data_IF_852670357661
#
_entry.id   IF_852670357661
#
_cell.length_a   1.000
_cell.length_b   1.000
_cell.length_c   1.000
_cell.angle_alpha   90.00
_cell.angle_beta   90.00
_cell.angle_gamma   90.00
#
_symmetry.space_group_name_H-M   'P 1'
#
loop_
_entity.id
_entity.type
_entity.pdbx_description
1 polymer ?
#
# COMPACT_ATOMS: atom_id res chain seq x y z
N UNK A 1 -7.91 6.18 -16.07
CA UNK A 1 -7.66 5.13 -15.28
C UNK A 1 -8.87 4.59 -14.91
N UNK A 2 -9.77 3.50 -14.40
CA UNK A 2 -10.89 3.33 -13.53
C UNK A 2 -10.63 4.14 -11.94
N UNK A 3 -11.45 4.35 -11.25
CA UNK A 3 -11.37 4.86 -9.94
C UNK A 3 -11.82 3.84 -9.06
N UNK A 4 -12.43 2.67 -9.44
CA UNK A 4 -12.17 1.47 -8.96
C UNK A 4 -10.96 1.13 -8.34
N UNK A 5 -11.03 0.75 -6.66
CA UNK A 5 -10.18 0.16 -6.14
C UNK A 5 -9.83 -1.42 -6.35
N UNK A 6 -8.66 -1.55 -6.87
CA UNK A 6 -7.89 -3.03 -7.10
C UNK A 6 -8.01 -3.86 -5.80
N UNK A 7 -8.59 -4.88 -5.81
CA UNK A 7 -9.33 -5.64 -5.00
C UNK A 7 -8.24 -7.43 -5.11
N UNK A 8 -7.17 -6.66 -4.06
CA UNK A 8 -6.02 -7.99 -4.03
C UNK A 8 -6.78 -9.09 -3.10
N UNK A 9 -6.69 -10.50 -3.44
CA UNK A 9 -6.57 -11.49 -3.02
C UNK A 9 -5.41 -12.46 -3.10
N UNK A 10 -4.39 -11.95 -3.18
CA UNK A 10 -3.19 -12.49 -3.61
C UNK A 10 -2.34 -12.16 -4.32
N UNK A 11 -0.62 -12.12 -4.16
CA UNK A 11 0.27 -11.77 -5.08
C UNK A 11 0.37 -11.57 -6.31
N UNK A 12 -0.31 -12.77 -7.14
CA UNK A 12 -0.84 -12.19 -8.51
C UNK A 12 -1.68 -11.35 -8.78
N UNK A 13 -2.21 -11.16 -8.05
CA UNK A 13 -3.38 -9.67 -8.67
C UNK A 13 -2.58 -8.30 -8.77
N UNK A 14 -1.73 -8.16 -8.22
CA UNK A 14 -0.78 -6.86 -8.18
C UNK A 14 0.09 -7.11 -8.94
N UNK A 15 0.58 -8.14 -9.34
CA UNK A 15 1.38 -8.40 -10.76
C UNK A 15 1.16 -8.50 -12.09
N UNK A 16 -0.34 -7.84 -12.30
CA UNK A 16 -1.27 -7.26 -13.38
C UNK A 16 -0.76 -5.68 -13.49
N UNK A 17 -0.49 -4.87 -13.12
CA UNK A 17 0.02 -3.27 -13.29
C UNK A 17 1.20 -3.09 -13.63
N UNK A 18 1.80 -2.47 -14.77
CA UNK A 18 2.70 -2.47 -15.54
C UNK A 18 3.59 -1.18 -15.05
N UNK A 19 2.63 -0.39 -14.08
CA UNK A 19 3.55 0.23 -13.98
C UNK A 19 4.20 0.47 -12.00
N UNK A 20 3.98 -0.71 -11.55
CA UNK A 20 4.53 -1.13 -10.62
C UNK A 20 5.96 -1.84 -10.64
N UNK A 21 6.95 -1.28 -9.96
CA UNK A 21 7.98 -2.23 -10.40
C UNK A 21 7.95 -3.15 -9.14
N UNK A 22 8.83 -4.78 -9.38
CA UNK A 22 8.86 -5.54 -8.27
C UNK A 22 9.20 -5.38 -6.59
N UNK A 23 9.50 -4.31 -6.63
CA UNK A 23 9.77 -3.83 -5.28
C UNK A 23 8.18 -3.12 -4.77
N UNK A 24 7.77 -1.94 -5.62
CA UNK A 24 6.66 -1.74 -5.13
C UNK A 24 5.09 -2.94 -4.72
N UNK A 25 5.29 -3.39 -5.86
CA UNK A 25 4.39 -5.17 -5.76
C UNK A 25 4.44 -5.78 -4.35
N UNK A 26 5.92 -5.79 -3.91
CA UNK A 26 6.01 -6.46 -2.58
C UNK A 26 5.36 -5.35 -1.58
N UNK A 27 6.09 -4.31 -1.46
CA UNK A 27 5.56 -3.25 -0.72
C UNK A 27 3.62 -3.19 -0.75
N UNK A 28 3.22 -3.12 -1.74
CA UNK A 28 1.91 -3.55 -1.74
C UNK A 28 1.44 -4.47 -0.71
N UNK A 29 1.77 -5.51 -1.16
CA UNK A 29 1.36 -6.57 -0.38
C UNK A 29 1.96 -6.90 0.99
N UNK A 30 2.91 -6.33 1.27
CA UNK A 30 3.43 -6.35 2.58
C UNK A 30 2.41 -5.42 3.09
N UNK A 31 2.18 -4.14 3.03
CA UNK A 31 0.91 -3.35 3.31
C UNK A 31 -0.09 -3.78 4.08
N UNK A 32 -0.49 -4.57 2.46
CA UNK A 32 -2.17 -4.74 2.87
C UNK A 32 -1.86 -6.83 4.00
N UNK A 33 -0.79 -6.89 3.88
CA UNK A 33 -0.64 -7.90 5.01
C UNK A 33 -1.03 -7.58 5.87
N UNK A 34 -0.68 -6.23 6.40
CA UNK A 34 -0.27 -5.68 7.94
C UNK A 34 -1.55 -4.98 8.43
N UNK A 35 -2.14 -4.25 6.94
CA UNK A 35 -3.37 -3.50 7.07
C UNK A 35 -4.79 -4.67 7.77
N UNK A 36 -5.77 -3.92 8.56
CA UNK A 36 -6.91 -4.06 8.59
C UNK A 36 -7.47 -4.16 7.49
N UNK A 37 -8.93 -5.25 8.03
CA UNK A 37 -10.16 -5.08 6.87
C UNK A 37 -10.64 -3.66 6.72
N UNK A 38 -10.97 -2.33 7.32
CA UNK A 38 -11.01 -1.87 6.50
C UNK A 38 -9.79 -0.34 6.22
N UNK A 39 -8.33 -0.77 6.23
CA UNK A 39 -7.79 -0.07 5.70
C UNK A 39 -7.15 -0.53 4.41
N UNK A 40 -6.83 0.36 3.81
CA UNK A 40 -6.54 0.30 2.07
C UNK A 40 -4.80 0.80 1.80
N UNK A 41 -4.48 0.25 0.92
CA UNK A 41 -3.17 0.58 0.36
C UNK A 41 -3.16 1.26 -0.90
N UNK A 42 -2.55 2.83 -0.80
CA UNK A 42 -2.47 3.58 -1.59
C UNK A 42 -0.94 3.32 -2.35
N UNK A 43 -0.82 3.16 -3.86
CA UNK A 43 0.36 3.34 -4.66
C UNK A 43 0.59 4.65 -5.14
N UNK A 44 1.62 5.51 -5.56
CA UNK A 44 1.95 6.66 -5.75
C UNK A 44 3.18 6.58 -6.74
N UNK A 45 3.10 7.45 -7.81
CA UNK A 45 4.97 7.35 -8.50
C UNK A 45 5.78 8.05 -7.64
N UNK A 46 7.03 7.82 -7.70
CA UNK A 46 8.10 8.20 -6.84
C UNK A 46 7.88 9.98 -6.14
N UNK A 47 7.91 10.39 -7.26
CA UNK A 47 8.08 11.76 -7.59
C UNK A 47 6.37 12.27 -6.41
N UNK A 48 5.76 11.82 -6.21
CA UNK A 48 4.74 12.32 -5.63
C UNK A 48 4.78 12.26 -4.43
N UNK A 49 5.24 10.55 -3.65
CA UNK A 49 5.57 10.23 -2.55
C UNK A 49 6.63 10.81 -1.86
N UNK A 50 7.44 11.36 -2.17
CA UNK A 50 8.44 12.21 -1.96
C UNK A 50 7.99 13.65 -1.53
N UNK A 51 6.78 14.26 -1.72
CA UNK A 51 6.27 15.17 -1.33
C UNK A 51 5.08 15.12 -0.29
N UNK A 52 4.76 13.70 -0.03
CA UNK A 52 3.67 13.30 0.81
C UNK A 52 4.23 13.66 2.54
N UNK A 53 3.04 14.21 2.97
CA UNK A 53 3.30 14.32 4.46
C UNK A 53 3.00 13.27 5.21
N UNK A 54 2.44 12.08 4.56
CA UNK A 54 2.15 10.07 5.76
C UNK A 54 3.18 9.73 5.38
N UNK A 55 3.29 8.86 6.63
CA UNK A 55 4.38 7.95 6.27
C UNK A 55 4.57 6.58 5.61
N UNK A 56 5.43 6.02 4.38
CA UNK A 56 5.13 4.77 3.68
C UNK A 56 5.17 3.66 5.12
N UNK A 57 4.22 2.83 4.00
CA UNK A 57 3.32 1.49 5.14
C UNK A 57 4.63 0.65 4.93
N UNK A 58 5.84 0.28 3.87
CA UNK A 58 6.76 -0.54 3.81
C UNK A 58 7.98 -0.43 3.12
N UNK A 59 9.29 -0.69 2.92
CA UNK A 59 10.36 -0.42 2.60
C UNK A 59 10.13 0.43 0.62
N UNK A 60 9.18 1.12 0.38
CA UNK A 60 8.90 2.09 -0.77
C UNK A 60 8.11 3.02 -0.54
N UNK A 61 8.94 4.69 -0.33
CA UNK A 61 8.56 6.25 -0.06
C UNK A 61 7.14 6.04 -1.52
N UNK A 62 6.27 4.87 -2.11
CA UNK A 62 5.81 5.18 -2.96
C UNK A 62 4.34 4.34 -2.40
N UNK A 63 4.43 3.50 -1.11
CA UNK A 63 3.44 2.91 -0.82
C UNK A 63 2.74 3.22 0.48
N UNK A 64 1.42 3.89 0.75
CA UNK A 64 1.48 4.15 1.98
C UNK A 64 -0.21 3.19 1.93
N UNK A 65 -0.07 3.47 3.57
CA UNK A 65 -1.46 2.48 4.21
C UNK A 65 -2.54 3.25 5.22
N UNK A 66 -3.86 3.16 5.13
CA UNK A 66 -4.26 4.25 6.16
C UNK A 66 -5.94 3.96 5.47
N UNK A 67 -6.82 4.97 5.75
CA UNK A 67 -8.38 4.88 5.44
C UNK A 67 -8.79 5.92 4.75
N UNK A 68 -9.58 5.97 3.80
CA UNK A 68 -10.57 6.81 3.23
C UNK A 68 -11.71 7.95 4.09
N UNK A 69 -10.85 8.56 4.50
CA UNK A 69 -11.66 9.74 5.65
C UNK A 69 -12.54 10.15 4.40
N UNK A 70 -12.03 11.14 3.30
CA UNK A 70 -12.85 12.46 2.38
C UNK A 70 -12.36 11.43 0.75
N UNK A 71 -13.54 11.57 0.04
CA UNK A 71 -13.61 11.79 -0.88
C UNK A 71 -14.12 12.94 -1.82
N UNK A 72 -12.95 13.29 -3.01
CA UNK A 72 -13.28 14.07 -3.75
C UNK A 72 -13.83 13.55 -5.06
N UNK A 73 -14.16 14.18 -6.25
CA UNK A 73 -14.02 14.11 -7.62
C UNK A 73 -12.96 13.64 -8.07
N UNK A 74 -11.38 14.46 -7.54
CA UNK A 74 -10.38 14.00 -7.97
C UNK A 74 -9.57 13.68 -7.07
N UNK A 75 -9.47 13.55 -5.78
CA UNK A 75 -8.81 13.18 -4.71
C UNK A 75 -9.40 12.23 -3.58
N UNK A 76 -8.58 11.90 -2.96
CA UNK A 76 -8.85 10.88 -1.56
C UNK A 76 -7.80 11.24 -0.54
N UNK A 77 -8.95 11.85 -0.02
CA UNK A 77 -7.88 11.80 1.95
C UNK A 77 -7.56 10.71 2.43
N UNK A 78 -6.25 10.47 2.86
CA UNK A 78 -5.91 9.51 3.50
C UNK A 78 -5.52 9.94 4.83
N UNK A 79 -5.91 9.07 5.22
CA UNK A 79 -6.05 9.01 6.90
C UNK A 79 -4.76 7.74 7.57
N UNK A 80 -4.16 8.20 8.54
CA UNK A 80 -2.96 6.61 8.96
C UNK A 80 -3.57 6.41 10.57
N UNK A 81 -3.52 5.97 11.29
CA UNK A 81 -3.58 5.52 12.71
C UNK A 81 -2.95 6.57 13.67
N UNK A 82 -1.94 7.15 12.82
CA UNK A 82 -0.91 8.04 14.03
C UNK A 82 -1.79 9.84 13.54
N UNK A 83 -3.33 9.92 13.01
CA UNK A 83 -3.38 10.89 12.88
C UNK A 83 -2.96 11.89 11.62
N UNK A 84 -1.65 11.23 11.01
CA UNK A 84 -1.22 11.93 9.62
C UNK A 84 -1.99 11.84 8.36
N UNK A 85 -2.34 12.92 8.12
CA UNK A 85 -3.19 12.80 6.49
C UNK A 85 -2.88 13.46 5.70
N UNK A 86 -3.14 13.09 4.44
CA UNK A 86 -2.33 13.88 3.19
C UNK A 86 -3.72 13.31 1.84
N UNK A 87 -4.09 14.12 0.81
CA UNK A 87 -4.60 14.38 -0.02
C UNK A 87 -3.47 13.82 -1.59
N UNK A 88 -4.03 12.17 -2.02
CA UNK A 88 -3.80 11.60 -3.35
C UNK A 88 -4.73 12.03 -4.36
N UNK A 89 -4.23 12.72 -5.52
CA UNK A 89 -5.24 12.51 -6.44
C UNK A 89 -5.32 11.26 -7.12
N UNK A 90 -6.77 10.81 -7.26
CA UNK A 90 -7.10 9.77 -8.14
C UNK A 90 -6.38 9.48 -9.76
N UNK A 91 -6.00 10.62 -10.50
CA UNK A 91 -5.17 10.66 -11.40
C UNK A 91 -3.57 10.16 -11.55
N UNK A 92 -3.14 9.76 -10.61
CA UNK A 92 -2.00 9.54 -9.91
C UNK A 92 -1.95 8.66 -9.32
N UNK A 93 -2.72 8.10 -8.34
CA UNK A 93 -3.29 7.04 -7.23
C UNK A 93 -3.39 5.74 -7.41
N UNK A 94 -2.79 4.57 -7.18
CA UNK A 94 -4.11 3.50 -7.14
C UNK A 94 -4.25 2.58 -5.80
N UNK A 95 -5.59 2.70 -5.58
CA UNK A 95 -6.03 1.84 -4.54
C UNK A 95 -6.14 0.91 -4.72
N UNK A 96 -5.50 -0.12 -3.68
CA UNK A 96 -5.59 -1.92 -3.35
C UNK A 96 -6.39 -1.80 -2.31
N UNK A 97 -7.39 -2.93 -2.31
CA UNK A 97 -7.88 -3.18 -0.88
C UNK A 97 -7.95 -4.78 -1.09
N UNK A 98 -7.99 -4.85 0.39
CA UNK A 98 -7.82 -6.12 0.99
C UNK A 98 -8.76 -7.38 0.43
N UNK A 99 -9.22 -8.19 0.28
CA UNK A 99 -10.04 -9.35 -0.27
C UNK A 99 -10.50 -9.41 1.01
N UNK A 100 -12.06 -9.81 1.17
CA UNK A 100 -12.53 -10.21 2.58
C UNK A 100 -11.99 -11.61 3.21
N UNK A 101 -11.64 -12.32 2.07
CA UNK A 101 -11.37 -14.07 2.76
C UNK A 101 -9.98 -13.92 1.91
N UNK A 102 -9.22 -13.00 1.65
CA UNK A 102 -7.83 -13.06 1.28
C UNK A 102 -6.88 -13.23 2.42
N UNK A 103 -5.98 -14.48 1.86
CA UNK A 103 -4.98 -14.88 2.66
C UNK A 103 -3.73 -14.17 2.43
N UNK A 104 -3.74 -13.04 2.52
CA UNK A 104 -1.78 -12.70 1.93
C UNK A 104 -0.89 -13.26 3.05
N UNK A 105 0.42 -13.76 2.51
CA UNK A 105 1.55 -13.90 2.92
C UNK A 105 1.88 -12.94 3.59
N UNK A 106 2.32 -12.84 4.76
CA UNK A 106 3.17 -11.95 5.24
C UNK A 106 4.44 -12.25 4.84
N UNK A 107 5.39 -11.62 4.46
CA UNK A 107 6.83 -11.98 3.87
C UNK A 107 7.12 -12.19 5.47
N UNK A 108 7.85 -13.74 5.88
CA UNK A 108 8.34 -14.09 7.11
C UNK A 108 9.35 -13.37 7.40
N UNK A 109 9.25 -11.93 8.15
CA UNK A 109 10.59 -11.22 8.15
C UNK A 109 11.63 -12.00 8.93
N UNK A 110 12.38 -12.67 7.66
CA UNK A 110 13.58 -13.44 8.48
C UNK A 110 14.05 -12.65 9.61
N UNK A 111 13.72 -13.40 10.84
CA UNK A 111 14.82 -13.22 11.91
C UNK A 111 16.09 -14.41 11.30
N UNK A 112 16.55 -13.66 10.73
CA UNK A 112 17.95 -13.83 10.44
C UNK A 112 18.36 -14.02 12.10
N UNK A 113 18.86 -15.66 12.28
CA UNK A 113 19.08 -15.80 13.42
C UNK A 113 20.60 -16.04 13.25
N UNK A 114 21.37 -14.57 13.96
CA UNK A 114 22.71 -14.37 14.23
C UNK A 114 22.59 -14.26 15.52
N UNK A 115 22.64 -16.13 15.41
CA UNK A 115 23.08 -16.74 17.02
C UNK A 115 23.62 -17.45 16.24
N UNK A 116 25.45 -17.79 16.98
CA UNK A 116 26.18 -18.71 16.78
C UNK A 116 27.35 -19.24 15.53
N UNK A 117 28.21 -18.49 16.14
CA UNK A 117 29.60 -19.13 15.71
C UNK A 117 30.58 -17.41 15.98
N UNK A 118 31.47 -17.88 16.44
CA UNK A 118 32.53 -18.56 17.07
C UNK A 118 32.60 -17.90 18.50
#
# INVERSE_FOLDING_TARGET
>A
MSDAPVVVGGYSDVLGYDELSSKDELAVVDALADTRSSEIVVWVPEWLGEEKSIEAASSSDQVFAGVVDHETENAWLIVQPGGAEDWIPKSQGVIFERAPDATLPTPQRRLDNQGGAA
#
